data_IF_795188270112
#
_entry.id   IF_795188270112
#
_cell.length_a   1.000
_cell.length_b   1.000
_cell.length_c   1.000
_cell.angle_alpha   90.00
_cell.angle_beta   90.00
_cell.angle_gamma   90.00
#
_symmetry.space_group_name_H-M   'P 1'
#
loop_
_entity.id
_entity.type
_entity.pdbx_description
1 polymer ?
#
# COMPACT_ATOMS: atom_id res chain seq x y z
N UNK A 1 2.21 -28.45 -4.60
CA UNK A 1 2.21 -27.54 -5.66
C UNK A 1 2.97 -26.53 -5.21
N UNK A 2 4.05 -25.80 -5.18
CA UNK A 2 4.77 -24.56 -4.98
C UNK A 2 3.89 -23.23 -5.85
N UNK A 3 2.91 -22.83 -4.78
CA UNK A 3 2.04 -21.09 -4.92
C UNK A 3 2.99 -20.01 -5.28
N UNK A 4 3.00 -19.51 -6.67
CA UNK A 4 4.07 -18.42 -7.20
C UNK A 4 3.49 -17.51 -6.43
N UNK A 5 4.09 -16.99 -5.49
CA UNK A 5 3.75 -15.87 -4.67
C UNK A 5 3.67 -14.67 -5.18
N UNK A 6 2.98 -14.06 -5.85
CA UNK A 6 2.10 -12.82 -6.75
C UNK A 6 3.30 -11.93 -6.45
N UNK A 7 4.03 -10.85 -6.97
CA UNK A 7 4.60 -9.66 -6.86
C UNK A 7 3.76 -8.83 -5.79
N UNK A 8 4.03 -8.05 -4.71
CA UNK A 8 3.03 -7.54 -3.70
C UNK A 8 2.04 -6.05 -4.05
N UNK A 9 3.40 -5.53 -5.34
CA UNK A 9 2.82 -4.73 -5.91
C UNK A 9 1.48 -4.81 -6.78
N UNK A 10 1.34 -6.29 -7.12
CA UNK A 10 0.26 -7.01 -8.05
C UNK A 10 -0.80 -7.04 -7.43
N UNK A 11 -1.28 -7.20 -6.23
CA UNK A 11 -2.23 -7.00 -5.36
C UNK A 11 -2.23 -5.36 -4.95
N UNK A 12 -1.36 -4.90 -4.57
CA UNK A 12 -1.42 -3.68 -3.96
C UNK A 12 -2.24 -3.11 -5.20
N UNK A 13 -1.91 -2.74 -6.28
CA UNK A 13 -2.50 -2.32 -7.29
C UNK A 13 -3.66 -2.16 -7.59
N UNK A 14 -4.09 -3.96 -7.24
CA UNK A 14 -5.40 -4.62 -7.97
C UNK A 14 -6.29 -3.90 -6.70
N UNK A 15 -6.06 -3.69 -5.24
CA UNK A 15 -6.83 -3.08 -4.28
C UNK A 15 -7.66 -1.85 -4.07
N UNK A 16 -7.04 -1.31 -5.40
CA UNK A 16 -8.14 0.22 -5.58
C UNK A 16 -7.34 1.20 -4.43
N UNK A 17 -6.37 0.40 -3.24
CA UNK A 17 -6.23 1.37 -2.51
C UNK A 17 -4.85 3.07 -2.70
N UNK A 18 -4.73 2.55 -3.86
CA UNK A 18 -3.72 3.62 -4.56
C UNK A 18 -5.02 4.60 -5.38
N UNK A 19 -5.90 4.70 -5.37
CA UNK A 19 -6.64 5.42 -6.59
C UNK A 19 -7.26 6.90 -5.47
N UNK A 20 -7.09 7.62 -6.17
CA UNK A 20 -7.60 9.19 -5.52
C UNK A 20 -8.95 8.84 -4.84
N UNK A 21 -8.05 9.64 -4.09
CA UNK A 21 -9.89 9.84 -2.70
C UNK A 21 -10.44 10.92 -2.99
N UNK A 22 -11.82 10.40 -3.09
CA UNK A 22 -12.85 11.50 -3.23
C UNK A 22 -12.82 12.56 -2.71
N UNK A 23 -12.87 13.98 -3.43
CA UNK A 23 -13.48 15.03 -2.33
C UNK A 23 -14.61 14.85 -1.42
N UNK A 24 -14.74 15.64 -0.41
CA UNK A 24 -16.04 15.67 0.19
C UNK A 24 -17.21 16.13 -0.67
N UNK A 25 -18.37 16.11 -0.67
CA UNK A 25 -19.82 16.25 -1.22
C UNK A 25 -19.55 17.66 -1.04
N UNK A 26 -20.31 18.65 -1.87
CA UNK A 26 -20.33 19.93 -1.65
C UNK A 26 -21.01 20.83 -1.05
N UNK A 27 -20.89 22.14 0.09
CA UNK A 27 -22.15 22.16 0.80
C UNK A 27 -23.48 22.06 0.43
N UNK A 28 -24.64 22.20 1.09
CA UNK A 28 -25.50 21.96 0.83
C UNK A 28 -26.19 23.29 0.85
N UNK A 29 -25.63 24.25 1.36
CA UNK A 29 -26.21 25.55 1.26
C UNK A 29 -25.10 26.64 1.28
N UNK A 30 -25.26 27.83 1.53
CA UNK A 30 -24.15 28.93 1.45
C UNK A 30 -24.03 29.50 3.08
N UNK A 31 -24.63 28.87 3.75
CA UNK A 31 -24.72 29.22 5.41
C UNK A 31 -22.77 28.93 5.90
N UNK A 32 -22.48 30.25 6.76
CA UNK A 32 -21.16 30.07 7.28
C UNK A 32 -21.08 28.52 8.29
N UNK A 33 -22.14 28.29 8.68
CA UNK A 33 -21.77 26.55 9.11
C UNK A 33 -21.86 25.52 8.41
N UNK A 34 -22.42 25.66 7.45
CA UNK A 34 -22.17 24.37 6.24
C UNK A 34 -20.73 24.59 5.40
N UNK A 35 -20.42 25.86 5.33
CA UNK A 35 -19.25 25.87 4.49
C UNK A 35 -18.21 25.49 5.88
N UNK A 36 -17.83 26.02 6.85
CA UNK A 36 -17.26 25.68 7.93
C UNK A 36 -17.36 23.51 7.91
N UNK A 37 -18.12 23.27 7.92
CA UNK A 37 -18.75 21.84 7.56
C UNK A 37 -18.02 21.10 6.74
N UNK A 38 -18.02 21.61 5.33
CA UNK A 38 -17.62 21.33 4.49
C UNK A 38 -15.68 21.15 4.27
N UNK A 39 -15.68 22.29 5.09
CA UNK A 39 -14.18 22.03 5.21
C UNK A 39 -13.36 21.38 6.00
N UNK A 40 -13.70 20.97 7.11
CA UNK A 40 -13.79 19.75 8.22
C UNK A 40 -14.02 18.16 7.13
N UNK A 41 -15.04 18.08 6.58
CA UNK A 41 -15.56 16.91 5.94
C UNK A 41 -13.87 17.06 4.65
N UNK A 42 -13.82 18.11 3.65
CA UNK A 42 -12.70 18.24 2.64
C UNK A 42 -11.12 17.77 3.64
N UNK A 43 -10.95 18.56 4.82
CA UNK A 43 -9.41 18.57 5.45
C UNK A 43 -9.64 16.72 5.73
N UNK A 44 -10.81 16.05 6.38
CA UNK A 44 -10.53 14.59 6.16
C UNK A 44 -10.21 13.49 5.03
N UNK A 45 -10.35 13.84 3.82
CA UNK A 45 -9.77 13.74 2.64
C UNK A 45 -9.05 13.37 2.53
N UNK A 46 -8.21 14.59 2.73
CA UNK A 46 -6.97 15.05 2.34
C UNK A 46 -6.31 14.27 3.34
N UNK A 47 -6.56 14.23 4.42
CA UNK A 47 -5.79 13.48 5.90
C UNK A 47 -5.74 11.96 5.21
N UNK A 48 -7.15 11.30 5.07
CA UNK A 48 -6.67 10.11 4.13
C UNK A 48 -5.67 9.67 3.10
N UNK A 49 -5.93 10.85 2.04
CA UNK A 49 -5.54 11.10 0.89
C UNK A 49 -3.91 10.58 0.46
N UNK A 50 -3.37 11.64 2.20
CA UNK A 50 -1.80 11.58 2.31
C UNK A 50 -1.27 10.43 3.33
N UNK A 51 -1.84 10.01 4.14
CA UNK A 51 -1.38 9.09 5.28
C UNK A 51 -1.89 7.82 4.80
N UNK A 52 -2.92 7.57 3.91
CA UNK A 52 -2.98 6.39 3.81
C UNK A 52 -1.91 5.84 2.47
N UNK A 53 -1.98 6.53 1.18
CA UNK A 53 -1.41 6.24 0.37
C UNK A 53 0.55 6.10 0.30
N UNK A 54 0.89 7.38 1.49
CA UNK A 54 2.06 6.74 1.96
C UNK A 54 2.45 5.28 2.70
N UNK A 55 1.06 5.11 3.69
CA UNK A 55 1.19 4.05 4.53
C UNK A 55 1.40 2.88 3.35
N UNK A 56 0.65 2.85 2.69
CA UNK A 56 0.25 1.92 1.13
C UNK A 56 1.78 1.14 0.39
N UNK A 57 2.23 2.55 0.35
CA UNK A 57 3.27 2.65 -0.53
C UNK A 57 4.50 2.09 0.05
N UNK A 58 5.29 1.95 1.57
CA UNK A 58 5.45 1.63 1.95
C UNK A 58 5.34 0.41 2.59
N UNK A 59 4.27 -0.20 3.01
CA UNK A 59 4.03 -1.84 2.58
C UNK A 59 4.30 -2.71 1.51
N UNK A 60 4.04 -2.21 0.29
CA UNK A 60 4.41 -2.57 -1.19
C UNK A 60 5.79 -2.73 -1.02
N UNK A 61 6.69 -1.79 -0.48
CA UNK A 61 8.49 -1.87 -0.46
C UNK A 61 8.87 -2.39 0.47
N UNK A 62 8.50 -2.70 1.53
CA UNK A 62 8.40 -3.81 2.22
C UNK A 62 8.27 -5.07 2.39
N UNK A 63 6.83 -5.35 1.56
CA UNK A 63 6.81 -6.84 1.44
C UNK A 63 7.54 -7.03 0.03
N UNK A 64 7.69 -6.37 -1.21
CA UNK A 64 8.68 -6.84 -1.80
C UNK A 64 9.98 -7.12 -1.11
N UNK A 65 10.98 -6.29 -0.65
CA UNK A 65 11.96 -6.46 0.46
C UNK A 65 11.77 -7.81 0.81
N UNK A 66 11.30 -7.82 1.84
CA UNK A 66 11.19 -9.15 2.51
C UNK A 66 10.69 -10.90 1.52
N UNK A 67 10.02 -10.76 0.35
CA UNK A 67 10.08 -11.63 -0.44
C UNK A 67 11.21 -12.29 -0.70
N UNK A 68 11.96 -11.54 -1.50
CA UNK A 68 13.52 -11.03 -1.98
C UNK A 68 14.13 -11.23 -0.97
N UNK A 69 14.19 -11.15 0.35
CA UNK A 69 15.06 -11.66 1.12
C UNK A 69 14.74 -13.25 1.60
N UNK A 70 13.43 -13.71 1.63
CA UNK A 70 13.13 -15.00 1.84
C UNK A 70 13.63 -15.86 0.65
N UNK A 71 13.31 -15.32 -0.55
CA UNK A 71 13.78 -16.49 -1.93
C UNK A 71 15.13 -16.39 -1.60
N UNK A 72 16.10 -15.25 -1.34
CA UNK A 72 17.64 -15.33 -0.99
C UNK A 72 18.27 -16.31 -0.20
N UNK A 73 17.26 -16.82 1.08
CA UNK A 73 17.56 -17.56 2.02
C UNK A 73 16.98 -18.93 1.63
N UNK A 74 15.51 -19.03 1.19
CA UNK A 74 15.73 -20.87 0.10
C UNK A 74 16.57 -20.94 -0.73
N UNK A 75 16.87 -19.85 -1.71
CA UNK A 75 18.22 -20.26 -2.23
C UNK A 75 19.31 -21.06 -1.51
N UNK A 76 20.19 -20.10 -0.78
CA UNK A 76 21.24 -20.90 -0.08
C UNK A 76 20.89 -22.20 0.79
N UNK A 77 20.01 -22.57 1.42
CA UNK A 77 19.42 -23.30 2.00
C UNK A 77 18.81 -24.37 0.78
N UNK A 78 18.39 -24.20 -0.13
CA UNK A 78 18.40 -25.33 -1.33
C UNK A 78 19.82 -26.12 -2.14
N UNK A 79 20.82 -25.01 -1.53
CA UNK A 79 21.97 -25.80 -2.22
C UNK A 79 22.68 -26.98 -1.73
N UNK A 80 22.54 -28.01 -2.73
CA UNK A 80 23.09 -28.74 -1.84
C UNK A 80 24.33 -28.68 -1.40
N UNK A 81 24.88 -29.95 -0.39
CA UNK A 81 25.45 -29.67 0.65
C UNK A 81 27.41 -29.90 0.19
N UNK A 82 27.61 -30.03 -0.94
CA UNK A 82 28.69 -29.91 -1.89
C UNK A 82 29.26 -28.61 -2.86
N UNK A 83 28.21 -27.95 -2.95
CA UNK A 83 27.82 -26.54 -3.30
C UNK A 83 27.99 -25.23 -2.03
N UNK A 84 28.15 -25.88 -0.85
CA UNK A 84 28.07 -25.14 0.27
C UNK A 84 29.57 -25.10 1.20
N UNK A 85 30.47 -26.05 0.59
CA UNK A 85 31.65 -26.40 1.05
C UNK A 85 32.78 -25.59 0.16
N UNK A 86 32.78 -25.39 -0.98
CA UNK A 86 33.71 -24.89 -1.93
C UNK A 86 33.10 -23.71 -2.25
#
# INVERSE_FOLDING_TARGET
MSQTALPCWTLIKASGLLEATAGAPLPVNDTGGEIGAFGDRQTGQLDSANADKAGIKRMGDLCERLNAEALEKSRRRAKPWWKRVF
#
